data_IF_874469025464
#
_entry.id   IF_874469025464
#
_cell.length_a   1.000
_cell.length_b   1.000
_cell.length_c   1.000
_cell.angle_alpha   90.00
_cell.angle_beta   90.00
_cell.angle_gamma   90.00
#
_symmetry.space_group_name_H-M   'P 1'
#
loop_
_entity.id
_entity.type
_entity.pdbx_description
1 polymer ?
#
# COMPACT_ATOMS: atom_id res chain seq x y z
N UNK A 1 -13.23 31.85 7.67
CA UNK A 1 -12.12 32.48 7.71
C UNK A 1 -12.19 31.26 5.99
N UNK A 2 -11.81 31.91 5.02
CA UNK A 2 -11.30 31.58 3.60
C UNK A 2 -9.92 30.60 3.47
N UNK A 3 -10.41 29.44 3.70
CA UNK A 3 -8.78 28.75 3.40
C UNK A 3 -8.00 28.90 2.13
N UNK A 4 -6.61 29.14 1.84
CA UNK A 4 -6.20 28.77 1.19
C UNK A 4 -6.01 27.67 0.68
N UNK A 5 -5.77 26.94 -0.09
CA UNK A 5 -5.49 25.60 -0.66
C UNK A 5 -4.83 25.83 -2.25
N UNK A 6 -3.59 25.14 -1.92
CA UNK A 6 -2.67 24.84 -3.22
C UNK A 6 -2.51 23.11 -3.56
N UNK A 7 -2.85 23.33 -5.12
CA UNK A 7 -3.28 21.83 -5.31
C UNK A 7 -1.56 21.44 -6.18
N UNK A 8 -1.05 20.90 -5.52
CA UNK A 8 0.59 20.80 -6.04
C UNK A 8 1.06 19.22 -6.58
N UNK A 9 -0.37 18.66 -7.27
CA UNK A 9 -0.33 17.60 -7.20
C UNK A 9 -0.04 17.28 -9.29
N UNK A 10 -0.08 18.00 -10.05
CA UNK A 10 0.34 18.50 -11.32
C UNK A 10 -0.73 18.62 -12.21
N UNK A 11 -0.38 19.16 -13.07
CA UNK A 11 -1.47 19.98 -13.88
C UNK A 11 -2.83 18.95 -14.84
N UNK A 12 -2.43 17.57 -14.32
CA UNK A 12 -3.26 16.67 -15.14
C UNK A 12 -4.02 16.34 -14.36
N UNK A 13 -4.01 15.91 -13.00
CA UNK A 13 -4.68 15.83 -11.82
C UNK A 13 -5.80 16.75 -11.59
N UNK A 14 -5.27 18.29 -12.32
CA UNK A 14 -5.62 19.50 -11.69
C UNK A 14 -7.80 19.57 -12.30
N UNK A 15 -7.92 19.43 -13.32
CA UNK A 15 -9.23 19.17 -13.59
C UNK A 15 -10.40 18.66 -12.49
N UNK A 16 -9.93 17.07 -12.46
CA UNK A 16 -10.58 15.99 -12.18
C UNK A 16 -10.88 16.38 -10.30
N UNK A 17 -9.74 16.43 -9.68
CA UNK A 17 -9.43 17.05 -8.36
C UNK A 17 -10.08 18.41 -7.67
N UNK A 18 -10.18 19.34 -8.89
CA UNK A 18 -10.78 20.87 -8.62
C UNK A 18 -12.52 20.67 -8.10
N UNK A 19 -12.74 20.09 -9.05
CA UNK A 19 -14.30 19.30 -9.20
C UNK A 19 -14.78 18.47 -8.04
N UNK A 20 -13.86 17.36 -7.39
CA UNK A 20 -14.10 16.74 -6.71
C UNK A 20 -13.84 17.12 -4.93
N UNK A 21 -12.73 18.30 -5.10
CA UNK A 21 -12.14 19.40 -3.70
C UNK A 21 -13.22 19.92 -3.68
N UNK A 22 -13.78 20.87 -4.70
CA UNK A 22 -14.89 21.90 -4.54
C UNK A 22 -16.38 21.19 -4.11
N UNK A 23 -16.76 20.44 -4.48
CA UNK A 23 -17.58 19.28 -4.03
C UNK A 23 -17.71 19.05 -2.32
N UNK A 24 -16.73 18.38 -2.03
CA UNK A 24 -16.03 18.33 -0.94
C UNK A 24 -16.07 19.15 0.38
N UNK A 25 -15.56 19.55 0.08
CA UNK A 25 -15.48 21.30 1.03
C UNK A 25 -16.97 21.54 0.90
N UNK A 26 -17.92 22.40 0.13
CA UNK A 26 -19.17 22.69 -0.16
C UNK A 26 -19.65 21.48 1.00
N UNK A 27 -20.00 20.55 0.54
CA UNK A 27 -21.11 19.60 1.68
C UNK A 27 -20.54 19.49 3.59
N UNK A 28 -19.06 20.30 3.46
CA UNK A 28 -18.57 20.57 4.84
C UNK A 28 -18.54 21.83 5.24
N UNK A 29 -19.24 22.83 4.67
CA UNK A 29 -19.46 23.89 4.77
C UNK A 29 -18.36 24.74 5.06
N UNK A 30 -17.26 24.58 4.72
CA UNK A 30 -15.79 25.10 4.27
C UNK A 30 -16.05 26.11 3.44
N UNK A 31 -15.11 27.23 3.37
CA UNK A 31 -14.98 28.53 2.41
C UNK A 31 -13.78 28.53 1.96
N UNK A 32 -13.08 28.07 0.73
CA UNK A 32 -11.93 27.77 -0.22
C UNK A 32 -11.61 28.35 -0.79
N UNK A 33 -10.56 28.60 -1.05
CA UNK A 33 -10.08 29.07 -2.50
C UNK A 33 -9.10 27.71 -2.95
N UNK A 34 -9.55 27.18 -3.74
CA UNK A 34 -8.24 26.50 -4.56
C UNK A 34 -7.55 26.98 -5.68
N UNK A 35 -6.58 26.23 -5.75
CA UNK A 35 -6.03 26.76 -6.96
C UNK A 35 -4.28 25.90 -6.87
N UNK A 36 -3.92 25.85 -8.42
CA UNK A 36 -2.89 24.69 -9.02
C UNK A 36 -1.69 25.58 -9.41
N UNK A 37 -1.71 26.84 -8.79
CA UNK A 37 -0.53 27.78 -8.81
C UNK A 37 -0.56 28.36 -7.16
N UNK A 38 1.08 28.86 -7.15
CA UNK A 38 1.01 29.62 -5.69
C UNK A 38 1.33 30.72 -5.80
N UNK A 39 1.18 32.23 -6.42
CA UNK A 39 1.50 32.98 -6.57
C UNK A 39 2.74 33.74 -5.17
N UNK A 40 1.79 33.74 -4.61
CA UNK A 40 2.62 33.41 -2.97
C UNK A 40 2.43 32.54 -1.67
N UNK A 41 3.31 31.72 -2.04
CA UNK A 41 3.51 30.50 -1.19
C UNK A 41 3.39 31.16 0.31
N UNK A 42 3.52 32.33 1.10
CA UNK A 42 3.47 32.95 1.98
C UNK A 42 1.82 32.59 2.49
N UNK A 43 1.00 33.35 1.66
CA UNK A 43 -0.62 33.06 1.73
C UNK A 43 -1.14 31.91 1.54
N UNK A 44 -0.67 31.10 1.18
CA UNK A 44 -1.19 29.41 1.47
C UNK A 44 -1.30 28.66 2.75
N UNK A 45 -2.14 27.90 3.05
CA UNK A 45 -2.97 27.13 4.50
C UNK A 45 -3.00 26.01 4.49
N UNK A 46 -3.17 25.79 3.19
CA UNK A 46 -2.98 23.76 2.77
C UNK A 46 -2.12 23.93 1.26
N UNK A 47 -1.44 22.95 1.44
CA UNK A 47 -0.97 22.12 0.29
C UNK A 47 -1.71 20.25 0.31
N UNK A 48 -2.05 20.21 -1.29
CA UNK A 48 -2.82 19.21 -1.12
C UNK A 48 -1.05 18.56 -2.42
N UNK A 49 -0.19 17.40 -1.87
CA UNK A 49 0.88 16.91 -2.55
C UNK A 49 0.95 15.67 -3.35
N UNK A 50 1.56 15.47 -4.33
CA UNK A 50 2.22 14.68 -4.94
C UNK A 50 3.26 14.13 -5.19
N UNK A 51 4.14 13.03 -5.17
CA UNK A 51 5.17 13.08 -5.63
C UNK A 51 6.05 13.57 -6.82
N UNK A 52 5.22 13.63 -8.00
CA UNK A 52 5.89 14.81 -8.78
C UNK A 52 5.23 16.45 -8.23
N UNK A 53 4.83 16.64 -7.77
CA UNK A 53 4.97 18.03 -7.72
C UNK A 53 6.11 18.97 -7.57
N UNK A 54 5.80 20.40 -7.66
CA UNK A 54 7.21 20.86 -7.94
C UNK A 54 7.60 21.63 -7.22
N UNK A 55 7.25 21.20 -5.85
CA UNK A 55 8.01 21.89 -4.57
C UNK A 55 8.79 20.98 -3.66
N UNK A 56 10.52 21.47 -4.08
CA UNK A 56 11.31 21.66 -3.57
C UNK A 56 11.36 22.10 -1.72
N UNK A 57 11.23 23.05 -1.96
CA UNK A 57 11.53 24.13 -0.62
C UNK A 57 9.77 24.69 0.05
N UNK A 58 10.01 23.50 0.71
CA UNK A 58 8.55 24.04 2.13
C UNK A 58 8.49 25.17 2.81
N UNK A 59 9.82 25.60 3.44
CA UNK A 59 10.04 27.03 3.97
C UNK A 59 9.47 28.63 3.39
N UNK A 60 9.00 28.33 2.22
CA UNK A 60 8.05 29.80 1.76
C UNK A 60 6.70 29.63 2.30
N UNK A 61 6.22 28.53 2.65
CA UNK A 61 4.90 27.95 3.17
C UNK A 61 4.44 28.23 4.60
N UNK A 62 4.94 29.93 4.85
CA UNK A 62 5.01 30.14 6.23
C UNK A 62 3.79 30.00 7.02
N UNK A 63 2.70 30.37 6.64
CA UNK A 63 1.60 29.77 6.92
C UNK A 63 0.18 28.50 6.63
N UNK A 64 1.38 27.82 5.83
CA UNK A 64 0.79 26.61 5.93
C UNK A 64 0.77 25.82 7.46
N UNK A 65 -0.65 24.76 7.20
CA UNK A 65 -1.03 24.59 8.18
C UNK A 65 -0.98 22.77 8.34
N UNK A 66 -0.75 22.12 7.08
CA UNK A 66 -0.68 20.91 6.85
C UNK A 66 -0.20 20.39 5.76
N UNK A 67 0.53 19.54 4.86
CA UNK A 67 0.52 19.33 3.81
C UNK A 67 -0.13 17.82 4.09
N UNK A 68 -1.33 18.12 2.29
CA UNK A 68 -1.74 16.83 2.81
C UNK A 68 -1.72 15.61 1.55
N UNK A 69 -1.08 15.00 1.18
CA UNK A 69 -0.56 14.04 0.45
C UNK A 69 -1.61 13.12 -0.12
N UNK A 70 -1.69 13.41 -1.53
CA UNK A 70 -2.70 12.28 -2.57
C UNK A 70 -2.23 10.48 -2.48
N UNK A 71 -0.77 10.73 -1.88
CA UNK A 71 -0.80 9.27 -1.86
C UNK A 71 -0.12 8.59 -0.56
N UNK A 72 -0.62 6.97 -0.25
CA UNK A 72 -0.74 6.79 1.02
C UNK A 72 1.02 6.40 1.29
N UNK A 73 1.90 6.37 0.18
CA UNK A 73 3.29 6.02 0.39
C UNK A 73 4.10 7.72 0.35
N UNK A 74 4.57 8.41 1.80
CA UNK A 74 5.48 9.43 1.65
C UNK A 74 6.77 9.39 1.69
N UNK A 75 6.98 8.19 1.11
CA UNK A 75 9.02 7.97 1.46
C UNK A 75 10.10 8.30 0.60
N UNK A 76 9.29 9.59 -0.41
CA UNK A 76 9.75 10.63 -1.09
C UNK A 76 10.23 11.89 -0.19
N UNK A 77 9.00 12.48 0.44
CA UNK A 77 8.67 13.74 1.04
C UNK A 77 9.11 13.80 2.52
N UNK A 78 8.44 12.61 2.83
CA UNK A 78 8.78 12.65 4.86
C UNK A 78 9.76 12.96 5.26
N UNK A 79 11.14 12.56 4.67
CA UNK A 79 12.73 13.25 4.32
C UNK A 79 13.36 14.40 4.44
N UNK A 80 12.03 15.71 3.65
CA UNK A 80 12.58 16.61 3.23
C UNK A 80 12.81 17.46 4.32
N UNK A 81 13.93 18.18 4.80
CA UNK A 81 14.28 18.94 5.96
C UNK A 81 14.23 20.27 5.86
N UNK A 82 13.40 20.74 4.69
CA UNK A 82 12.34 21.71 4.84
C UNK A 82 11.09 21.82 4.96
N UNK A 83 10.14 20.89 4.99
CA UNK A 83 9.04 20.54 5.51
C UNK A 83 9.19 20.34 7.10
N UNK A 84 8.17 21.27 7.48
CA UNK A 84 8.23 21.52 8.90
C UNK A 84 7.12 21.23 9.32
N UNK A 85 5.38 21.43 8.53
CA UNK A 85 4.17 21.06 8.44
C UNK A 85 3.94 20.10 8.95
N UNK A 86 2.60 19.19 9.54
CA UNK A 86 2.32 18.47 9.78
C UNK A 86 1.89 17.74 8.15
N UNK A 87 2.74 16.39 8.05
CA UNK A 87 2.02 15.99 6.90
C UNK A 87 1.41 14.75 7.12
N UNK A 88 0.36 14.76 6.23
CA UNK A 88 -0.74 13.85 6.38
C UNK A 88 -0.96 12.60 4.77
N UNK A 89 -0.82 11.22 5.00
CA UNK A 89 -0.66 10.50 4.34
C UNK A 89 -2.38 10.25 3.74
N UNK A 90 -2.23 9.75 2.55
CA UNK A 90 -3.63 9.24 2.05
C UNK A 90 -3.76 8.00 2.88
N UNK A 91 -5.35 7.87 2.96
CA UNK A 91 -6.16 6.74 3.51
C UNK A 91 -7.21 7.21 2.80
N UNK A 92 -8.13 6.55 2.36
CA UNK A 92 -9.45 6.60 1.64
C UNK A 92 -9.46 5.46 1.17
N UNK A 93 -11.14 5.40 1.06
CA UNK A 93 -11.84 3.83 1.10
C UNK A 93 -11.43 3.23 -0.15
N UNK A 94 -12.01 3.41 -1.38
CA UNK A 94 -11.52 3.60 -2.83
C UNK A 94 -9.93 3.23 -3.10
N UNK A 95 -8.84 3.61 -1.47
CA UNK A 95 -7.67 3.41 -2.08
C UNK A 95 -7.70 1.51 -1.64
N UNK A 96 -8.55 1.66 -0.18
CA UNK A 96 -8.56 0.70 1.02
C UNK A 96 -9.51 -0.77 -0.19
N UNK A 97 -10.42 -0.33 -0.53
CA UNK A 97 -11.45 -1.22 -1.65
C UNK A 97 -10.63 -1.88 -2.70
N UNK A 98 -9.67 -1.34 -3.12
CA UNK A 98 -8.77 -1.66 -4.30
C UNK A 98 -8.02 -2.47 -4.14
N UNK A 99 -6.94 -2.26 -2.62
CA UNK A 99 -6.23 -3.26 -2.01
C UNK A 99 -6.55 -4.34 -1.91
N UNK A 100 -7.81 -4.25 -0.95
CA UNK A 100 -8.48 -5.59 -0.17
C UNK A 100 -9.06 -6.44 -1.59
N UNK A 101 -9.27 -5.94 -2.58
CA UNK A 101 -10.07 -6.72 -4.32
C UNK A 101 -8.55 -6.70 -4.73
N UNK A 102 -7.60 -6.20 -4.96
CA UNK A 102 -6.48 -6.90 -5.44
C UNK A 102 -5.97 -8.24 -4.76
N UNK A 103 -5.63 -8.41 -3.22
CA UNK A 103 -5.42 -9.18 -2.95
C UNK A 103 -5.90 -10.26 -2.49
N UNK A 104 -7.42 -9.98 -2.17
CA UNK A 104 -8.23 -11.44 -2.16
C UNK A 104 -8.19 -12.34 -3.44
N UNK A 105 -8.29 -11.24 -4.88
CA UNK A 105 -8.29 -11.83 -6.23
C UNK A 105 -6.93 -13.25 -6.37
N UNK A 106 -5.66 -12.22 -5.87
CA UNK A 106 -4.57 -12.84 -6.07
C UNK A 106 -4.41 -14.15 -4.95
N UNK A 107 -4.82 -13.85 -3.91
CA UNK A 107 -4.88 -14.92 -2.69
C UNK A 107 -5.77 -15.99 -3.24
N UNK A 108 -7.29 -16.00 -4.03
CA UNK A 108 -8.10 -17.17 -4.34
C UNK A 108 -7.03 -17.65 -5.91
N UNK A 109 -6.60 -16.32 -6.50
CA UNK A 109 -6.05 -17.29 -7.31
C UNK A 109 -4.80 -18.21 -7.50
N UNK A 110 -4.55 -18.28 -5.75
CA UNK A 110 -3.05 -19.28 -5.93
C UNK A 110 -3.78 -20.07 -5.13
N UNK A 111 -4.79 -20.34 -4.43
CA UNK A 111 -5.39 -21.21 -3.52
C UNK A 111 -5.91 -22.02 -4.17
N UNK A 112 -6.71 -21.37 -5.33
CA UNK A 112 -7.50 -22.36 -6.32
C UNK A 112 -6.83 -23.05 -7.58
N UNK A 113 -5.80 -22.45 -7.60
CA UNK A 113 -4.40 -22.90 -8.68
C UNK A 113 -5.10 -22.51 -10.24
N UNK A 114 -5.61 -21.27 -9.92
CA UNK A 114 -6.36 -20.75 -11.57
C UNK A 114 -5.34 -20.95 -12.54
N UNK A 115 -3.90 -20.70 -12.42
CA UNK A 115 -3.17 -20.98 -13.74
C UNK A 115 -2.78 -22.12 -14.23
N UNK A 116 -2.93 -23.57 -13.31
CA UNK A 116 -3.07 -24.36 -14.21
C UNK A 116 -3.91 -24.39 -15.74
N UNK A 117 -5.80 -23.83 -14.99
CA UNK A 117 -6.40 -23.95 -16.11
C UNK A 117 -6.45 -22.78 -17.35
N UNK A 118 -6.48 -22.17 -16.85
CA UNK A 118 -6.19 -20.56 -17.37
C UNK A 118 -5.02 -20.97 -18.41
N UNK A 119 -3.97 -20.97 -18.34
CA UNK A 119 -2.54 -21.32 -19.18
C UNK A 119 -2.62 -22.13 -19.61
N UNK A 120 -3.10 -23.22 -19.10
CA UNK A 120 -2.83 -24.92 -19.57
C UNK A 120 -4.22 -25.29 -20.37
N UNK A 121 -4.80 -24.45 -21.65
CA UNK A 121 -6.09 -24.75 -22.24
C UNK A 121 -5.36 -25.17 -23.51
N UNK A 122 -5.46 -26.74 -23.45
CA UNK A 122 -4.78 -27.59 -24.68
C UNK A 122 -5.94 -28.73 -25.02
N UNK A 123 -6.80 -28.87 -24.26
CA UNK A 123 -8.01 -29.93 -24.74
C UNK A 123 -7.95 -30.98 -23.61
N UNK A 124 -6.84 -30.80 -22.66
CA UNK A 124 -6.83 -32.33 -22.06
C UNK A 124 -7.73 -31.73 -20.16
N UNK A 125 -8.54 -32.83 -19.90
CA UNK A 125 -9.58 -32.20 -18.89
C UNK A 125 -8.93 -32.89 -17.55
N UNK A 126 -7.93 -31.56 -16.66
CA UNK A 126 -7.26 -31.75 -15.62
C UNK A 126 -8.39 -31.48 -14.59
N UNK A 127 -9.01 -33.02 -14.00
CA UNK A 127 -9.87 -32.73 -13.20
C UNK A 127 -9.32 -33.33 -11.79
N UNK A 128 -8.06 -33.75 -11.62
CA UNK A 128 -7.65 -34.69 -10.60
C UNK A 128 -7.20 -34.38 -9.40
N UNK A 129 -6.75 -32.97 -9.69
CA UNK A 129 -5.91 -31.94 -8.48
C UNK A 129 -7.47 -31.14 -8.30
N UNK A 130 -7.75 -30.99 -7.37
CA UNK A 130 -8.86 -30.38 -6.58
C UNK A 130 -8.20 -29.66 -5.36
N UNK A 131 -8.32 -28.36 -5.41
CA UNK A 131 -7.46 -27.14 -3.92
C UNK A 131 -8.21 -27.87 -2.97
N UNK A 132 -6.86 -27.63 -1.59
CA UNK A 132 -8.07 -27.56 -0.18
C UNK A 132 -8.97 -26.06 -0.20
N UNK A 133 -10.34 -26.43 1.09
CA UNK A 133 -10.60 -25.54 1.80
C UNK A 133 -9.89 -24.89 1.88
N UNK A 134 -10.59 -23.24 1.93
CA UNK A 134 -9.63 -21.93 2.79
C UNK A 134 -9.59 -22.59 4.18
N UNK A 135 -10.10 -22.71 4.53
CA UNK A 135 -9.85 -23.27 6.45
C UNK A 135 -8.16 -24.46 6.56
N UNK A 136 -8.28 -24.60 5.13
CA UNK A 136 -7.12 -25.40 5.51
C UNK A 136 -6.05 -24.97 4.74
N UNK A 137 -5.95 -23.52 4.21
CA UNK A 137 -4.71 -22.74 3.65
C UNK A 137 -4.59 -21.76 4.64
N UNK A 138 -3.26 -21.46 5.22
CA UNK A 138 -3.07 -20.42 6.39
C UNK A 138 -2.40 -19.38 5.27
N UNK A 139 -3.34 -17.98 5.87
CA UNK A 139 -2.61 -17.05 5.24
C UNK A 139 -2.02 -15.96 6.38
N UNK A 140 -0.96 -15.63 5.92
CA UNK A 140 0.24 -14.89 6.68
C UNK A 140 0.13 -13.09 6.06
N UNK A 141 0.04 -11.89 6.68
CA UNK A 141 0.19 -10.50 6.59
C UNK A 141 0.61 -9.89 7.15
N UNK A 142 2.19 -9.13 6.80
CA UNK A 142 2.94 -8.69 6.92
C UNK A 142 2.54 -6.98 7.55
N UNK A 143 2.55 -6.76 8.18
CA UNK A 143 1.97 -5.41 8.21
C UNK A 143 0.29 -4.93 8.31
N UNK A 144 0.10 -4.61 9.99
CA UNK A 144 -1.49 -4.57 10.08
C UNK A 144 -1.65 -2.92 10.58
N UNK A 145 -1.26 -2.28 9.73
CA UNK A 145 -1.86 -0.66 9.58
C UNK A 145 -3.09 -1.25 8.53
N UNK A 146 -3.57 -0.13 8.33
CA UNK A 146 -4.75 0.21 7.57
C UNK A 146 -5.20 -0.57 6.61
N UNK A 147 -4.52 -0.49 5.56
CA UNK A 147 -4.71 -1.52 4.27
C UNK A 147 -4.40 -3.02 4.94
N UNK A 148 -3.60 -3.39 5.52
CA UNK A 148 -3.02 -5.23 5.98
C UNK A 148 -4.19 -5.11 6.85
N UNK A 149 -4.80 -4.21 7.70
CA UNK A 149 -5.90 -5.05 8.44
C UNK A 149 -7.16 -5.12 7.79
N UNK A 150 -7.27 -4.39 6.88
CA UNK A 150 -8.67 -4.56 5.83
C UNK A 150 -8.37 -6.01 5.20
N UNK A 151 -7.60 -6.03 4.95
CA UNK A 151 -7.00 -7.30 3.80
C UNK A 151 -7.23 -8.66 4.78
N UNK A 152 -6.47 -8.78 5.98
CA UNK A 152 -6.42 -9.86 6.83
C UNK A 152 -7.78 -10.10 7.27
N UNK A 153 -9.04 -8.90 7.51
CA UNK A 153 -10.23 -9.17 7.66
C UNK A 153 -10.88 -10.22 6.03
N UNK A 154 -10.93 -9.22 5.36
CA UNK A 154 -11.29 -10.03 4.15
C UNK A 154 -11.15 -11.16 3.80
N UNK A 155 -10.01 -11.40 3.89
CA UNK A 155 -9.36 -13.28 3.68
C UNK A 155 -9.85 -13.86 5.06
N UNK A 156 -9.89 -13.55 6.22
CA UNK A 156 -10.61 -14.15 7.04
C UNK A 156 -12.26 -14.64 6.93
N UNK A 157 -12.73 -13.36 6.50
CA UNK A 157 -14.17 -13.61 6.27
C UNK A 157 -13.89 -14.73 4.68
N UNK A 158 -13.25 -14.82 4.21
CA UNK A 158 -13.29 -16.22 3.27
C UNK A 158 -13.02 -17.31 3.78
N UNK A 159 -13.30 -17.25 4.99
CA UNK A 159 -12.89 -18.43 6.29
C UNK A 159 -11.12 -19.26 6.07
N UNK A 160 -10.20 -18.25 5.66
CA UNK A 160 -8.82 -18.36 5.61
C UNK A 160 -8.46 -18.46 7.09
N UNK A 161 -7.58 -19.03 7.96
CA UNK A 161 -6.97 -18.96 9.06
C UNK A 161 -6.08 -17.78 8.42
N UNK A 162 -5.96 -16.96 9.49
CA UNK A 162 -5.78 -15.43 8.97
C UNK A 162 -4.13 -15.22 10.25
N UNK A 163 -3.68 -15.31 9.98
CA UNK A 163 -1.80 -14.53 10.91
C UNK A 163 -1.58 -13.45 10.27
N UNK A 164 -1.44 -12.29 11.24
CA UNK A 164 -1.35 -11.04 11.05
C UNK A 164 0.30 -10.70 12.07
N UNK A 165 1.03 -9.87 11.20
CA UNK A 165 2.56 -9.88 11.88
C UNK A 165 2.23 -7.84 11.75
N UNK A 166 2.86 -7.55 12.72
CA UNK A 166 2.97 -6.32 13.34
C UNK A 166 4.49 -5.64 13.47
N UNK A 167 5.39 -4.68 13.97
CA UNK A 167 6.56 -4.60 14.77
C UNK A 167 5.59 -4.31 15.99
N UNK A 168 4.56 -3.82 16.52
CA UNK A 168 3.91 -3.71 17.42
C UNK A 168 2.65 -4.59 17.82
N UNK A 169 2.80 -4.91 19.16
CA UNK A 169 1.31 -5.71 19.56
C UNK A 169 -0.05 -4.30 18.97
N UNK A 170 -0.89 -5.96 18.17
CA UNK A 170 -2.22 -5.34 17.99
C UNK A 170 -3.22 -6.29 18.45
N UNK A 171 -4.30 -5.90 18.40
CA UNK A 171 -5.34 -7.08 18.73
C UNK A 171 -6.25 -6.88 17.67
N UNK A 172 -6.75 -7.64 16.59
CA UNK A 172 -7.66 -7.76 15.71
C UNK A 172 -8.61 -9.02 16.07
N UNK A 173 -9.80 -8.70 16.28
CA UNK A 173 -10.92 -9.76 16.05
C UNK A 173 -10.81 -10.90 15.22
N UNK A 174 -10.72 -12.04 15.57
CA UNK A 174 -10.46 -12.95 14.46
C UNK A 174 -9.00 -13.39 13.65
N UNK A 175 -8.09 -12.35 13.94
CA UNK A 175 -7.47 -12.67 12.94
C UNK A 175 -5.76 -13.10 14.42
N UNK A 176 -4.93 -13.70 14.33
CA UNK A 176 -4.08 -14.38 15.17
C UNK A 176 -2.63 -13.41 14.55
N UNK A 177 -2.72 -12.50 15.98
CA UNK A 177 -1.59 -11.08 16.02
C UNK A 177 -0.29 -11.74 16.50
N UNK A 178 0.77 -11.64 15.84
CA UNK A 178 2.01 -11.68 16.17
C UNK A 178 2.89 -10.39 16.02
N UNK A 179 4.00 -9.82 17.13
CA UNK A 179 4.80 -9.01 16.77
C UNK A 179 6.24 -9.37 17.48
N UNK A 180 6.96 -8.32 16.92
CA UNK A 180 8.56 -8.25 16.97
C UNK A 180 9.45 -9.47 16.22
N UNK A 181 10.43 -10.08 16.62
CA UNK A 181 11.14 -10.97 15.69
C UNK A 181 10.55 -12.36 16.01
N UNK A 182 10.98 -12.94 17.43
CA UNK A 182 10.49 -14.10 17.17
C UNK A 182 8.80 -14.51 16.55
N UNK A 183 7.88 -13.50 16.82
CA UNK A 183 6.60 -13.30 15.82
C UNK A 183 6.69 -13.43 14.42
N UNK A 184 7.62 -12.44 14.11
CA UNK A 184 7.93 -12.90 12.55
C UNK A 184 8.22 -14.07 11.94
N UNK A 185 9.23 -14.66 12.57
CA UNK A 185 9.73 -16.41 12.20
C UNK A 185 8.55 -17.15 12.30
N UNK A 186 7.87 -17.07 13.75
CA UNK A 186 6.38 -18.23 13.96
C UNK A 186 5.48 -17.38 12.61
N UNK A 187 5.53 -16.12 12.17
CA UNK A 187 4.48 -15.82 11.15
C UNK A 187 4.83 -16.58 9.41
N UNK A 188 5.95 -16.63 9.27
CA UNK A 188 6.76 -17.25 8.39
C UNK A 188 6.87 -18.43 8.04
N UNK A 189 6.77 -19.21 8.80
CA UNK A 189 6.87 -20.95 9.23
C UNK A 189 5.03 -21.48 9.14
N UNK A 190 4.34 -20.45 9.13
CA UNK A 190 3.04 -20.84 9.20
C UNK A 190 2.21 -20.42 7.93
N UNK A 191 3.23 -19.45 6.77
CA UNK A 191 2.73 -19.09 5.79
C UNK A 191 2.25 -19.87 4.67
N UNK A 192 1.54 -20.01 4.39
CA UNK A 192 0.95 -21.07 3.21
C UNK A 192 0.80 -20.17 1.64
N UNK A 193 0.13 -18.81 2.26
CA UNK A 193 0.31 -17.56 1.58
C UNK A 193 1.11 -16.55 2.28
N UNK A 194 1.91 -16.25 1.71
CA UNK A 194 2.37 -14.25 2.37
C UNK A 194 2.00 -13.43 1.50
N UNK A 195 1.39 -12.46 2.00
CA UNK A 195 1.40 -10.94 2.11
C UNK A 195 1.97 -9.65 2.93
N UNK A 196 2.95 -9.07 1.85
CA UNK A 196 3.43 -8.16 2.61
C UNK A 196 3.02 -6.84 2.11
N UNK A 197 2.26 -5.87 3.22
CA UNK A 197 1.90 -4.71 2.98
C UNK A 197 2.73 -4.16 4.55
N UNK A 198 4.05 -3.94 3.84
CA UNK A 198 4.56 -2.93 4.73
C UNK A 198 5.51 -1.67 4.29
N UNK A 199 5.42 -0.41 5.19
CA UNK A 199 6.02 0.28 4.51
C UNK A 199 7.90 0.39 4.27
N UNK A 200 8.10 1.17 3.24
CA UNK A 200 9.37 1.05 3.06
C UNK A 200 10.30 1.73 4.01
N UNK A 201 11.50 1.26 5.15
CA UNK A 201 12.44 1.77 6.07
C UNK A 201 13.65 1.01 6.17
N UNK A 202 14.31 1.51 6.58
CA UNK A 202 15.65 0.82 6.91
C UNK A 202 15.66 -0.43 7.60
N UNK A 203 14.41 -0.97 8.47
CA UNK A 203 14.13 -2.15 8.85
C UNK A 203 13.54 -2.75 8.09
N UNK A 204 12.66 -2.19 6.98
CA UNK A 204 12.31 -3.76 6.25
C UNK A 204 12.67 -3.84 4.55
N UNK A 205 13.77 -3.19 4.58
CA UNK A 205 14.42 -3.70 3.26
C UNK A 205 15.48 -4.32 3.05
N UNK A 206 14.86 -5.85 2.09
CA UNK A 206 15.33 -7.06 2.15
C UNK A 206 15.02 -7.99 3.75
N UNK A 207 13.74 -7.46 3.79
CA UNK A 207 12.92 -8.04 4.93
C UNK A 207 13.00 -9.62 4.69
N UNK A 208 12.26 -9.84 3.51
CA UNK A 208 12.41 -11.13 2.89
C UNK A 208 13.52 -11.50 2.08
N UNK A 209 14.60 -12.16 2.91
CA UNK A 209 15.72 -12.56 2.35
C UNK A 209 15.75 -14.28 2.04
N UNK A 210 17.09 -14.53 1.71
CA UNK A 210 17.38 -15.99 1.59
C UNK A 210 16.59 -16.96 3.13
N UNK A 211 16.95 -16.55 4.72
CA UNK A 211 17.41 -16.90 5.16
C UNK A 211 15.17 -17.24 5.78
N UNK A 212 14.54 -15.90 5.55
CA UNK A 212 13.31 -16.04 5.70
C UNK A 212 12.54 -16.63 4.98
N UNK A 213 12.72 -16.41 3.61
CA UNK A 213 12.37 -17.79 2.76
C UNK A 213 12.60 -18.64 3.02
N UNK A 214 13.80 -19.13 3.36
CA UNK A 214 13.86 -20.51 4.03
C UNK A 214 13.00 -20.90 5.05
N UNK A 215 12.43 -20.37 5.89
CA UNK A 215 11.68 -20.73 7.03
C UNK A 215 10.09 -20.71 6.46
N UNK A 216 9.77 -20.25 5.41
CA UNK A 216 8.44 -20.88 5.10
C UNK A 216 8.15 -22.23 4.31
N UNK A 217 6.98 -22.60 4.37
CA UNK A 217 6.42 -23.78 3.83
C UNK A 217 6.84 -23.87 2.29
N UNK A 218 7.58 -25.16 1.98
CA UNK A 218 7.36 -25.51 0.47
C UNK A 218 5.88 -25.28 -0.26
N UNK A 219 6.54 -24.67 -0.93
CA UNK A 219 5.43 -24.49 -2.60
C UNK A 219 4.44 -23.43 -1.84
N UNK A 220 5.22 -22.75 -0.47
CA UNK A 220 4.03 -21.28 -0.80
C UNK A 220 3.94 -20.47 -1.82
N UNK A 221 3.32 -19.45 -1.65
CA UNK A 221 3.31 -18.48 -2.33
C UNK A 221 3.33 -16.96 -1.97
N UNK A 222 3.95 -16.11 -2.82
CA UNK A 222 3.92 -14.85 -1.91
C UNK A 222 3.25 -13.80 -2.81
N UNK A 223 2.62 -13.00 -2.51
CA UNK A 223 2.05 -11.61 -2.83
C UNK A 223 2.11 -10.75 -2.57
N UNK A 224 3.17 -9.74 -3.31
CA UNK A 224 3.45 -8.54 -2.61
C UNK A 224 2.91 -6.87 -3.37
N UNK A 225 2.36 -6.34 -2.71
CA UNK A 225 1.40 -5.19 -2.90
C UNK A 225 2.17 -3.80 -2.18
N UNK A 226 2.80 -4.02 -1.55
CA UNK A 226 3.82 -3.29 -0.42
C UNK A 226 4.56 -2.45 -1.16
N UNK A 227 5.83 -2.89 -0.97
CA UNK A 227 7.11 -2.39 -1.64
C UNK A 227 8.15 -2.96 -2.09
N UNK A 228 8.26 -2.64 -3.71
CA UNK A 228 9.82 -3.78 -3.70
C UNK A 228 10.69 -3.80 -3.22
N UNK A 229 11.36 -2.81 -2.34
CA UNK A 229 12.82 -3.08 -0.95
C UNK A 229 12.03 -3.81 -0.08
N UNK A 230 11.21 -4.46 0.21
CA UNK A 230 10.86 -4.96 1.20
C UNK A 230 11.31 -6.69 1.05
N UNK A 231 11.43 -7.22 -0.89
CA UNK A 231 12.27 -8.48 -1.11
C UNK A 231 13.56 -8.07 -1.76
N UNK A 232 14.09 -9.21 -1.04
CA UNK A 232 15.85 -9.34 -1.63
C UNK A 232 15.38 -10.14 -3.21
N UNK A 233 15.47 -9.37 -4.23
CA UNK A 233 15.32 -9.72 -5.39
C UNK A 233 15.88 -11.39 -5.74
N UNK A 234 17.14 -11.27 -5.78
CA UNK A 234 18.00 -12.29 -6.06
C UNK A 234 17.68 -13.98 -4.86
N UNK A 235 17.49 -13.41 -3.74
CA UNK A 235 16.86 -14.32 -2.63
C UNK A 235 15.98 -15.10 -3.13
N UNK A 236 14.67 -14.16 -3.38
CA UNK A 236 13.31 -14.92 -4.34
C UNK A 236 13.54 -15.74 -5.50
N UNK A 237 14.18 -15.11 -6.35
CA UNK A 237 14.49 -16.26 -7.86
C UNK A 237 15.04 -17.47 -7.24
N UNK A 238 16.17 -17.44 -6.54
CA UNK A 238 16.41 -18.76 -6.03
C UNK A 238 15.60 -19.41 -4.92
N UNK A 239 14.47 -19.14 -4.39
CA UNK A 239 13.75 -19.49 -3.54
C UNK A 239 12.02 -20.25 -4.48
N UNK A 240 11.73 -19.18 -5.53
CA UNK A 240 11.43 -19.86 -6.95
C UNK A 240 11.64 -21.17 -7.91
N UNK A 241 12.81 -20.90 -7.72
CA UNK A 241 13.20 -21.73 -8.41
C UNK A 241 14.13 -23.04 -7.75
N UNK A 242 14.23 -23.10 -6.34
CA UNK A 242 14.30 -24.37 -5.63
C UNK A 242 12.95 -24.90 -5.36
N UNK A 243 11.80 -24.31 -5.59
CA UNK A 243 10.00 -24.44 -5.63
C UNK A 243 9.96 -24.29 -4.16
N UNK A 244 10.64 -23.49 -3.60
CA UNK A 244 10.44 -23.10 -1.57
C UNK A 244 8.71 -22.31 -2.37
N UNK A 245 9.20 -20.90 -2.94
CA UNK A 245 7.63 -20.41 -3.17
C UNK A 245 7.51 -21.01 -5.01
N UNK A 246 6.24 -21.23 -4.63
CA UNK A 246 5.78 -21.88 -5.92
C UNK A 246 5.21 -20.87 -6.90
N UNK A 247 4.82 -19.68 -6.63
CA UNK A 247 4.63 -18.74 -7.07
C UNK A 247 4.68 -16.93 -6.42
N UNK A 248 5.39 -15.90 -7.31
CA UNK A 248 4.96 -14.73 -6.59
C UNK A 248 4.15 -14.01 -7.20
N UNK A 249 3.27 -13.08 -6.52
CA UNK A 249 2.50 -11.89 -7.46
C UNK A 249 3.20 -10.75 -6.89
N UNK A 250 3.60 -10.01 -7.67
CA UNK A 250 4.57 -8.72 -7.73
C UNK A 250 4.33 -7.22 -8.50
N UNK A 251 3.59 -6.58 -7.33
CA UNK A 251 2.87 -5.32 -7.84
C UNK A 251 3.87 -4.00 -7.89
N UNK A 252 4.80 -4.11 -7.18
CA UNK A 252 5.71 -3.23 -7.15
C UNK A 252 7.26 -3.64 -6.74
N UNK A 253 8.55 -2.79 -7.43
CA UNK A 253 9.67 -3.13 -7.94
C UNK A 253 10.36 -2.24 -6.90
N UNK A 254 11.74 -2.35 -6.66
CA UNK A 254 12.86 -1.73 -6.50
C UNK A 254 13.28 -0.51 -7.12
N UNK A 255 13.13 -0.77 -8.99
CA UNK A 255 13.13 0.06 -9.57
C UNK A 255 11.74 0.44 -10.35
N UNK A 256 10.91 1.22 -10.28
CA UNK A 256 9.32 1.75 -10.86
C UNK A 256 10.04 2.57 -12.49
N UNK A 257 9.42 2.10 -13.62
CA UNK A 257 8.96 0.99 -14.00
C UNK A 257 10.28 -0.02 -14.14
N UNK A 258 9.02 -1.20 -13.68
CA UNK A 258 10.67 -2.50 -13.90
C UNK A 258 11.33 -2.44 -15.06
N UNK A 259 12.32 -2.33 -15.34
CA UNK A 259 13.48 -2.55 -16.28
C UNK A 259 12.86 -3.69 -17.34
N UNK A 260 13.06 -3.23 -18.77
CA UNK A 260 12.29 -4.54 -19.41
C UNK A 260 13.49 -5.60 -19.36
N UNK A 261 14.44 -5.65 -19.10
CA UNK A 261 15.85 -6.74 -19.02
C UNK A 261 15.87 -6.89 -17.50
N UNK A 262 14.80 -7.12 -16.83
CA UNK A 262 14.46 -7.85 -15.63
C UNK A 262 14.37 -9.03 -15.44
N UNK A 263 14.58 -9.97 -14.46
CA UNK A 263 14.63 -11.36 -14.36
C UNK A 263 13.39 -11.88 -14.63
N UNK A 264 12.46 -11.20 -13.94
CA UNK A 264 10.84 -11.31 -13.30
C UNK A 264 10.21 -11.15 -14.27
N UNK A 265 10.18 -10.83 -15.99
CA UNK A 265 9.64 -10.65 -16.77
C UNK A 265 9.55 -12.07 -17.48
N UNK A 266 10.84 -12.74 -16.98
CA UNK A 266 10.64 -13.91 -18.01
C UNK A 266 10.51 -15.32 -17.41
N UNK A 267 10.76 -15.31 -15.45
CA UNK A 267 10.01 -16.01 -15.11
C UNK A 267 8.91 -16.86 -15.20
N UNK A 268 8.12 -17.71 -14.93
CA UNK A 268 7.43 -18.39 -15.22
C UNK A 268 6.90 -18.76 -14.14
N UNK A 269 7.23 -18.44 -12.95
CA UNK A 269 6.46 -18.52 -11.63
C UNK A 269 6.51 -16.99 -11.15
N UNK A 270 6.21 -16.59 -11.91
CA UNK A 270 6.13 -14.69 -11.04
C UNK A 270 5.11 -14.20 -12.20
N UNK A 271 4.18 -13.93 -11.69
CA UNK A 271 3.63 -12.39 -11.79
C UNK A 271 3.68 -10.91 -11.82
N UNK A 272 3.98 -10.19 -12.52
CA UNK A 272 3.99 -8.79 -12.79
C UNK A 272 3.15 -7.58 -12.84
N UNK A 273 2.73 -7.08 -11.93
CA UNK A 273 1.34 -6.14 -12.17
C UNK A 273 2.25 -4.77 -12.54
N UNK A 274 2.00 -3.49 -13.09
CA UNK A 274 2.29 -2.19 -13.26
C UNK A 274 1.94 -1.59 -11.67
N UNK A 275 2.21 -1.65 -10.82
CA UNK A 275 1.73 -0.90 -9.49
C UNK A 275 0.01 -0.75 -9.31
N UNK A 276 -0.71 -1.25 -9.59
CA UNK A 276 -1.99 -1.24 -9.97
C UNK A 276 -3.09 -1.60 -8.77
N UNK A 277 -1.90 -2.37 -7.96
CA UNK A 277 -3.41 -3.08 -6.76
C UNK A 277 -3.95 -2.41 -6.07
N UNK A 278 -3.76 -0.52 -5.74
CA UNK A 278 -4.80 -0.05 -5.58
C UNK A 278 -4.35 1.54 -5.91
N UNK A 279 -5.31 2.19 -6.27
CA UNK A 279 -4.74 3.76 -6.67
C UNK A 279 -5.94 4.47 -5.66
N UNK A 280 -5.22 6.00 -5.67
CA UNK A 280 -6.31 6.95 -5.01
C UNK A 280 -7.23 7.35 -6.09
N UNK A 281 -8.69 7.00 -5.31
CA UNK A 281 -10.12 7.20 -5.94
C UNK A 281 -9.78 9.23 -6.53
N UNK A 282 -10.19 9.52 -6.75
CA UNK A 282 -10.40 11.01 -7.23
C UNK A 282 -11.82 11.55 -5.79
N UNK A 283 -12.90 11.14 -5.84
CA UNK A 283 -13.85 10.98 -4.88
C UNK A 283 -13.66 11.16 -3.39
N UNK A 284 -13.14 9.85 -3.05
CA UNK A 284 -12.68 9.57 -1.77
C UNK A 284 -11.61 10.27 -1.28
N UNK A 285 -10.69 10.67 -1.89
CA UNK A 285 -9.24 11.05 -1.51
C UNK A 285 -9.81 12.86 -1.40
N UNK A 286 -10.67 13.15 -2.39
CA UNK A 286 -10.81 14.68 -1.69
C UNK A 286 -11.90 14.62 -0.49
N UNK A 287 -12.35 13.99 0.04
CA UNK A 287 -13.86 13.58 1.48
C UNK A 287 -12.47 13.75 2.33
N UNK A 288 -11.53 12.94 1.91
CA UNK A 288 -10.27 12.55 3.08
C UNK A 288 -9.44 14.38 3.18
N UNK A 289 -9.30 14.82 2.08
CA UNK A 289 -8.52 15.98 2.50
C UNK A 289 -9.13 17.32 2.61
N UNK A 290 -10.67 17.28 2.59
CA UNK A 290 -11.34 18.16 2.94
C UNK A 290 -11.70 18.39 4.33
N UNK A 291 -11.94 16.67 4.93
CA UNK A 291 -12.13 16.62 6.00
C UNK A 291 -10.63 17.06 6.91
N UNK A 292 -9.80 16.99 6.73
CA UNK A 292 -8.26 17.11 7.16
C UNK A 292 -8.44 18.74 7.12
N UNK A 293 -8.81 19.60 5.91
CA UNK A 293 -8.98 21.13 6.09
C UNK A 293 -9.74 21.75 7.02
N UNK A 294 -11.04 20.76 6.58
CA UNK A 294 -12.24 21.27 8.61
C UNK A 294 -11.51 20.71 9.90
N UNK A 295 -10.88 20.32 10.25
CA UNK A 295 -10.27 19.60 11.27
C UNK A 295 -9.12 20.96 11.33
N UNK A 296 -7.96 21.19 10.65
CA UNK A 296 -6.97 22.08 10.83
C UNK A 296 -8.08 23.46 11.17
N UNK A 297 -9.03 24.06 10.45
CA UNK A 297 -9.72 25.50 10.72
C UNK A 297 -10.44 25.14 12.14
N UNK A 298 -10.73 23.93 12.31
CA UNK A 298 -11.38 23.63 13.64
C UNK A 298 -10.34 23.58 14.55
N UNK A 299 -8.86 23.55 14.82
CA UNK A 299 -7.61 23.43 15.31
C UNK A 299 -8.20 22.06 16.17
N UNK A 300 -8.62 20.94 15.71
CA UNK A 300 -8.50 19.53 15.78
C UNK A 300 -7.38 18.38 15.13
N UNK A 301 -6.82 17.56 15.66
CA UNK A 301 -5.93 16.44 15.10
C UNK A 301 -5.88 16.26 13.83
N UNK A 302 -5.21 16.57 13.16
CA UNK A 302 -5.45 15.47 11.51
C UNK A 302 -5.25 14.12 11.26
N UNK A 303 -6.20 13.48 10.50
CA UNK A 303 -6.36 12.06 10.36
C UNK A 303 -5.00 11.67 9.74
N UNK A 304 -4.45 10.99 9.65
CA UNK A 304 -3.67 10.02 8.84
C UNK A 304 -1.98 10.91 9.15
N UNK A 305 -2.17 11.60 10.01
CA UNK A 305 -0.31 12.43 10.29
C UNK A 305 0.66 11.20 10.47
N UNK A 306 1.49 11.46 9.62
CA UNK A 306 3.10 10.80 9.63
C UNK A 306 3.83 10.99 10.31
N UNK A 307 4.12 9.73 11.10
CA UNK A 307 5.48 10.01 12.09
C UNK A 307 6.76 9.76 11.28
N UNK A 308 7.30 11.46 11.17
CA UNK A 308 8.13 11.58 10.39
C UNK A 308 9.77 10.77 10.54
N UNK A 309 9.84 10.46 11.91
CA UNK A 309 10.99 9.83 12.86
C UNK A 309 10.73 8.17 12.39
N UNK A 310 9.72 7.54 11.89
CA UNK A 310 8.87 5.87 11.92
C UNK A 310 9.50 6.39 10.22
N UNK A 311 9.10 7.59 9.62
CA UNK A 311 8.96 7.32 7.89
C UNK A 311 7.93 7.25 7.33
N UNK A 312 6.89 6.93 8.46
CA UNK A 312 5.24 6.80 7.80
C UNK A 312 4.29 7.16 8.92
#
# INVERSE_FOLDING_TARGET
>A
MTANVYFAAGADLWPDYRTALQSSCARLGLDVVLADTAPDPAAVDYIVHAPNAPIADFTTFTRCKAVLSLWAGVERIAPNPTLTQPLCRMVDSGLTEGMVEWVTGHALRHHLGMDAHILGQDGVWRGAVKPPLARDRRVTVLGLGELGTACARALAALNFPVTGWSRTEKRIDGIACLCGEDGLQEALARADILVTLLPRTAATENLMNADRFARMPMGSFLINPGRGPLIDDEALLAALDAGRIAHATLDVFRVEPLPPAHPFWAHPKVTVTPHVAADTRTDTAAGVIAENIRRGEAGEPFLFQVDRALGY
#
